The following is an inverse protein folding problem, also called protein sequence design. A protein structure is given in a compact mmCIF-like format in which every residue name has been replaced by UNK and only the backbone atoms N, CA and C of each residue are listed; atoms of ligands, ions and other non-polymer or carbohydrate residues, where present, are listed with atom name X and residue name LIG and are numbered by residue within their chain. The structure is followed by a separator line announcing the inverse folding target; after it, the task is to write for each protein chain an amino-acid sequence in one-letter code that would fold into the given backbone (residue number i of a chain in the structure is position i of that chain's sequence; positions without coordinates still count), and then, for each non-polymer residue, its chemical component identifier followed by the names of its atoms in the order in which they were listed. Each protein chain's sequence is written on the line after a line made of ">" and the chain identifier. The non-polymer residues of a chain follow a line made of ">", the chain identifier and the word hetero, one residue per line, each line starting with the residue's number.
data_IF_449518971049
#
_entry.id   IF_449518971049
#
_cell.length_a   1.000
_cell.length_b   1.000
_cell.length_c   1.000
_cell.angle_alpha   90.00
_cell.angle_beta   90.00
_cell.angle_gamma   90.00
#
_symmetry.space_group_name_H-M   'P 1'
#
loop_
_entity.id
_entity.type
_entity.pdbx_description
1 polymer ?
#
# COMPACT_ATOMS: atom_id res chain seq x y z
N UNK A 1 23.91 -2.53 1.16
CA UNK A 1 23.11 -2.98 1.40
C UNK A 1 22.71 -4.58 0.70
N UNK A 2 22.32 -5.61 1.64
CA UNK A 2 21.79 -6.67 0.79
C UNK A 2 20.37 -6.77 0.26
N UNK A 3 19.89 -7.77 -0.53
CA UNK A 3 18.99 -7.69 -0.65
C UNK A 3 17.86 -8.26 0.46
N UNK A 4 18.44 -8.91 1.55
CA UNK A 4 17.58 -9.70 2.68
C UNK A 4 16.95 -8.06 3.34
N UNK A 5 18.01 -7.78 3.97
CA UNK A 5 18.07 -6.22 4.19
C UNK A 5 16.80 -5.46 3.40
N UNK A 6 16.94 -5.43 2.27
CA UNK A 6 16.56 -4.56 1.21
C UNK A 6 14.41 -5.13 1.45
N UNK A 7 14.69 -6.09 1.41
CA UNK A 7 13.40 -6.84 2.06
C UNK A 7 12.35 -6.70 3.34
N UNK A 8 13.40 -6.83 5.01
CA UNK A 8 12.85 -6.17 5.67
C UNK A 8 12.34 -4.70 5.61
N UNK A 9 12.99 -4.24 4.92
CA UNK A 9 13.05 -2.48 5.02
C UNK A 9 11.29 -2.53 4.49
N UNK A 10 11.28 -3.05 2.73
CA UNK A 10 10.04 -2.91 2.25
C UNK A 10 9.08 -3.32 3.06
N UNK A 11 8.90 -4.57 3.82
CA UNK A 11 8.18 -5.03 4.28
C UNK A 11 7.38 -4.19 5.45
N UNK A 12 8.34 -3.86 6.23
CA UNK A 12 8.32 -2.63 7.38
C UNK A 12 7.41 -1.76 6.12
N UNK A 13 7.78 -1.21 5.70
CA UNK A 13 7.50 0.09 5.01
C UNK A 13 5.87 -0.55 4.24
N UNK A 14 5.99 -1.36 3.72
CA UNK A 14 4.25 -1.74 3.51
C UNK A 14 3.34 -1.76 4.61
N UNK A 15 3.93 -2.20 5.54
CA UNK A 15 2.83 -2.07 6.71
C UNK A 15 3.11 -0.57 7.44
N UNK A 16 3.58 -0.03 7.48
CA UNK A 16 3.28 1.31 7.56
C UNK A 16 2.17 2.18 6.93
N UNK A 17 2.46 2.10 5.36
CA UNK A 17 1.13 2.39 4.53
C UNK A 17 0.03 1.69 4.86
N UNK A 18 0.20 0.57 4.69
CA UNK A 18 -1.38 -0.38 5.08
C UNK A 18 -1.87 0.39 6.99
N UNK A 19 -0.94 0.43 7.96
CA UNK A 19 -1.89 1.28 8.65
C UNK A 19 -1.77 2.93 8.31
N UNK A 20 -1.22 3.55 8.37
CA UNK A 20 -1.40 5.02 8.12
C UNK A 20 -2.60 4.84 6.93
N UNK A 21 -2.79 4.73 6.11
CA UNK A 21 -4.04 4.58 4.97
C UNK A 21 -5.33 4.17 6.09
N UNK A 22 -5.24 3.42 6.56
CA UNK A 22 -6.10 2.73 7.81
C UNK A 22 -6.53 4.04 8.48
N UNK A 23 -5.75 4.56 9.02
CA UNK A 23 -5.90 5.62 10.72
C UNK A 23 -6.27 6.80 10.00
N UNK A 24 -6.18 7.15 8.50
CA UNK A 24 -6.26 8.70 8.03
C UNK A 24 -7.46 8.18 7.20
N UNK A 25 -7.95 7.62 6.69
CA UNK A 25 -9.01 7.70 6.29
C UNK A 25 -10.44 7.26 7.27
N UNK A 26 -9.88 6.07 8.12
CA UNK A 26 -11.02 5.80 9.32
C UNK A 26 -11.63 7.06 10.43
N UNK A 27 -10.32 8.30 9.99
CA UNK A 27 -11.16 9.30 11.12
C UNK A 27 -11.20 10.32 10.26
N UNK A 28 -12.01 10.03 8.87
CA UNK A 28 -12.07 11.16 8.14
C UNK A 28 -14.15 11.46 8.27
N UNK A 29 -14.28 12.34 9.13
CA UNK A 29 -15.59 12.97 8.70
C UNK A 29 -16.01 13.67 7.87
N UNK A 30 -17.42 13.36 7.53
CA UNK A 30 -17.59 13.12 5.93
C UNK A 30 -17.27 14.75 5.35
N UNK A 31 -16.60 14.98 3.96
CA UNK A 31 -16.11 15.94 3.66
C UNK A 31 -15.01 15.13 2.46
N UNK A 32 -15.38 16.13 1.39
CA UNK A 32 -15.23 15.50 -0.34
C UNK A 32 -13.81 14.73 -0.28
N UNK A 33 -13.96 13.70 -0.28
CA UNK A 33 -12.68 12.83 -1.26
C UNK A 33 -12.91 11.14 0.06
N UNK A 34 -13.94 10.59 0.30
CA UNK A 34 -14.32 9.45 0.61
C UNK A 34 -13.95 8.28 -0.10
N UNK A 35 -13.27 7.13 0.70
CA UNK A 35 -13.35 6.12 0.15
C UNK A 35 -13.95 4.97 0.36
N UNK A 36 -14.94 4.29 -0.10
CA UNK A 36 -15.68 3.25 -0.44
C UNK A 36 -15.18 2.28 1.05
N UNK A 37 -15.95 2.18 2.18
CA UNK A 37 -15.64 1.20 3.18
C UNK A 37 -14.93 -0.18 2.95
N UNK A 38 -15.90 -0.46 1.66
CA UNK A 38 -15.51 -1.87 1.34
C UNK A 38 -13.91 -1.66 0.51
N UNK A 39 -13.37 -0.90 0.18
CA UNK A 39 -11.88 -1.06 -0.52
C UNK A 39 -10.56 -0.83 0.24
N UNK A 40 -11.13 0.02 1.92
CA UNK A 40 -10.41 0.57 2.49
C UNK A 40 -10.43 -0.67 3.27
N UNK A 41 -11.64 -1.60 3.42
CA UNK A 41 -11.03 -2.82 4.40
C UNK A 41 -9.99 -3.80 3.77
N UNK A 42 -10.63 -4.19 2.26
CA UNK A 42 -9.89 -4.87 1.76
C UNK A 42 -8.40 -4.54 1.31
N UNK A 43 -8.06 -3.57 1.39
CA UNK A 43 -6.90 -2.63 1.65
C UNK A 43 -6.07 -3.04 3.13
N UNK A 44 -6.81 -2.50 4.13
CA UNK A 44 -6.22 -3.38 5.26
C UNK A 44 -5.98 -4.72 5.57
N UNK A 45 -7.27 -5.83 5.46
CA UNK A 45 -7.30 -6.90 5.81
C UNK A 45 -5.86 -7.70 4.60
N UNK A 46 -6.18 -7.82 3.00
CA UNK A 46 -5.47 -7.89 2.18
C UNK A 46 -4.03 -7.38 2.47
N UNK A 47 -3.16 -5.96 2.87
CA UNK A 47 -2.16 -5.99 3.46
C UNK A 47 -1.67 -5.95 5.09
N UNK A 48 -2.74 -6.40 6.04
CA UNK A 48 -2.08 -6.98 6.83
C UNK A 48 -1.65 -8.87 6.26
N UNK A 49 -2.72 -9.34 5.43
CA UNK A 49 -1.95 -11.12 5.36
C UNK A 49 -1.17 -10.88 4.73
N UNK A 50 -0.47 -9.68 3.60
CA UNK A 50 0.24 -9.71 2.60
C UNK A 50 1.74 -9.93 3.81
N UNK A 51 1.43 -9.21 4.86
CA UNK A 51 2.51 -8.59 5.78
C UNK A 51 2.56 -9.77 6.95
N UNK A 52 1.86 -11.02 6.99
CA UNK A 52 1.71 -12.05 7.95
C UNK A 52 2.52 -13.11 6.88
N UNK A 53 1.49 -13.16 5.85
CA UNK A 53 2.67 -14.36 5.05
C UNK A 53 4.31 -14.10 4.86
N UNK A 54 4.46 -12.85 4.49
CA UNK A 54 5.86 -12.22 3.96
C UNK A 54 6.47 -12.39 5.49
N UNK A 55 6.39 -12.17 6.81
CA UNK A 55 6.77 -12.37 8.07
C UNK A 55 7.01 -14.50 8.20
N UNK A 56 6.32 -14.70 8.01
CA UNK A 56 6.58 -16.42 7.95
C UNK A 56 7.31 -16.92 7.01
N UNK A 57 7.40 -16.18 5.31
CA UNK A 57 8.36 -16.55 4.89
C UNK A 57 9.62 -16.02 5.02
N UNK A 58 9.97 -14.85 5.54
CA UNK A 58 11.22 -14.38 6.07
C UNK A 58 11.64 -15.29 7.00
N UNK A 59 11.00 -15.41 8.21
CA UNK A 59 11.78 -16.71 9.48
C UNK A 59 11.51 -18.04 9.49
N UNK A 60 10.85 -18.22 8.47
CA UNK A 60 10.76 -20.19 7.83
C UNK A 60 11.06 -20.59 7.43
N UNK A 61 12.24 -20.10 6.62
CA UNK A 61 13.28 -20.30 5.43
C UNK A 61 13.04 -20.66 3.87
N UNK A 62 12.12 -19.42 3.57
CA UNK A 62 12.09 -18.75 2.31
C UNK A 62 11.66 -19.67 1.30
N UNK A 63 10.56 -21.16 1.75
CA UNK A 63 9.43 -21.92 0.86
C UNK A 63 9.13 -20.76 -0.03
N UNK A 64 9.26 -21.49 -1.38
CA UNK A 64 8.83 -20.37 -2.73
C UNK A 64 7.33 -20.69 -2.90
N UNK A 65 6.82 -21.62 -3.01
CA UNK A 65 4.90 -21.44 -2.77
C UNK A 65 4.61 -20.34 -1.59
N UNK A 66 5.24 -20.30 -0.19
CA UNK A 66 4.76 -19.31 0.48
C UNK A 66 5.51 -18.10 -0.31
N UNK A 67 6.79 -17.72 -0.27
CA UNK A 67 7.01 -16.59 -1.04
C UNK A 67 6.34 -16.25 -2.43
N UNK A 68 5.58 -16.74 -3.47
CA UNK A 68 4.97 -16.57 -4.45
C UNK A 68 3.53 -15.93 -3.94
N UNK A 69 3.21 -16.62 -2.62
CA UNK A 69 1.80 -15.94 -2.09
C UNK A 69 2.09 -14.42 -1.34
N UNK A 70 3.24 -14.35 -0.94
CA UNK A 70 3.37 -13.19 -0.22
C UNK A 70 3.72 -12.42 -1.23
N UNK A 71 4.34 -12.48 -2.28
CA UNK A 71 4.34 -11.37 -3.46
C UNK A 71 3.41 -10.92 -3.67
N UNK A 72 2.30 -12.04 -4.62
CA UNK A 72 1.36 -11.86 -4.69
C UNK A 72 0.05 -11.00 -3.92
N UNK A 73 0.14 -11.40 -2.78
CA UNK A 73 -0.96 -10.69 -1.58
C UNK A 73 -0.18 -9.04 -1.92
N UNK A 74 1.49 -8.92 -1.91
CA UNK A 74 1.61 -7.67 -2.21
C UNK A 74 1.67 -6.70 -3.58
N UNK A 75 1.14 -7.40 -4.33
CA UNK A 75 0.41 -6.78 -5.76
C UNK A 75 -0.55 -6.82 -5.56
N UNK A 76 -1.53 -7.28 -4.79
CA UNK A 76 -3.00 -6.83 -4.86
C UNK A 76 -3.14 -6.29 -4.18
N UNK A 77 -2.49 -5.87 -2.79
CA UNK A 77 -2.02 -4.64 -1.91
C UNK A 77 -1.67 -3.60 -2.90
N UNK A 78 -0.13 -3.42 -3.73
CA UNK A 78 -0.33 -2.27 -4.60
C UNK A 78 -1.20 -1.67 -5.36
N UNK A 79 -2.40 -2.52 -6.25
CA UNK A 79 -3.18 -2.21 -6.54
C UNK A 79 -4.40 -1.34 -5.99
N UNK A 80 -4.61 -2.22 -5.22
CA UNK A 80 -6.00 -1.54 -3.75
C UNK A 80 -5.35 -0.35 -3.56
N UNK A 81 -4.11 0.08 -3.44
CA UNK A 81 -3.08 1.19 -2.84
C UNK A 81 -3.83 2.13 -4.14
N UNK A 82 -3.08 1.96 -5.03
CA UNK A 82 -3.43 2.93 -6.46
C UNK A 82 -5.00 3.14 -6.72
N UNK A 83 -5.46 2.40 -6.69
CA UNK A 83 -7.17 2.64 -6.86
C UNK A 83 -7.50 3.41 -5.71
N UNK A 84 -7.25 3.19 -4.08
CA UNK A 84 -7.47 4.61 -3.06
C UNK A 84 -7.01 6.01 -4.01
N UNK A 85 -5.88 6.03 -4.68
CA UNK A 85 -5.20 7.43 -4.85
C UNK A 85 -6.57 7.77 -5.98
N UNK A 86 -7.42 7.27 -6.58
CA UNK A 86 -8.16 7.40 -7.64
C UNK A 86 -9.22 8.37 -7.03
N UNK A 87 -9.55 8.68 -5.36
CA UNK A 87 -10.24 9.54 -5.01
C UNK A 87 -9.53 11.28 -5.25
N UNK A 88 -8.34 11.56 -5.49
CA UNK A 88 -7.92 12.50 -6.11
C UNK A 88 -7.88 13.05 -7.25
N UNK A 89 -8.37 12.32 -8.49
CA UNK A 89 -8.34 12.77 -9.33
C UNK A 89 -9.30 14.00 -9.68
N UNK A 90 -9.16 14.56 -10.59
CA UNK A 90 -10.25 15.95 -9.99
C UNK A 90 -11.45 15.65 -11.42
N UNK A 91 -12.89 15.79 -10.40
CA UNK A 91 -14.05 15.71 -10.33
C UNK A 91 -14.29 16.93 -11.09
N UNK A 92 -14.45 17.02 -12.34
CA UNK A 92 -15.09 17.97 -13.36
C UNK A 92 -16.51 18.34 -13.14
N UNK A 93 -17.08 18.53 -11.78
CA UNK A 93 -18.80 19.34 -11.49
C UNK A 93 -18.74 20.58 -11.33
N UNK A 94 -19.69 21.29 -11.81
CA UNK A 94 -20.21 22.64 -11.70
C UNK A 94 -20.11 22.51 -10.48
N UNK A 95 -20.55 22.52 -9.29
CA UNK A 95 -20.93 22.14 -7.97
C UNK A 95 -19.41 21.52 -7.07
N UNK A 96 -18.47 21.46 -7.51
CA UNK A 96 -17.33 20.47 -6.52
C UNK A 96 -16.70 21.90 -5.81
N UNK A 97 -16.64 21.99 -4.83
CA UNK A 97 -16.35 22.56 -3.54
C UNK A 97 -14.99 22.17 -3.69
N UNK A 98 -13.75 22.95 -4.10
CA UNK A 98 -12.14 22.42 -4.19
C UNK A 98 -11.80 22.88 -2.19
N UNK A 99 -11.56 21.87 -2.04
CA UNK A 99 -11.86 21.55 -0.21
C UNK A 99 -10.12 21.30 -0.71
N UNK A 100 -9.27 22.33 -1.21
CA UNK A 100 -7.45 21.76 -0.98
C UNK A 100 -7.01 21.73 0.07
N UNK A 101 -6.92 21.04 1.07
CA UNK A 101 -5.70 20.93 2.15
C UNK A 101 -4.43 21.41 1.39
N UNK A 102 -4.04 22.39 1.26
CA UNK A 102 -2.36 22.04 0.59
C UNK A 102 -1.32 21.76 1.64
N UNK A 103 -1.65 21.41 2.61
CA UNK A 103 -0.94 20.13 3.82
C UNK A 103 0.00 19.83 3.18
N UNK A 104 1.26 18.90 3.43
CA UNK A 104 1.94 18.29 3.19
C UNK A 104 1.10 16.91 3.97
N UNK A 105 0.93 16.70 4.90
CA UNK A 105 0.46 15.64 5.40
C UNK A 105 -0.95 15.62 5.62
N UNK A 106 -2.06 16.55 4.84
CA UNK A 106 -3.63 16.70 4.89
C UNK A 106 -3.47 16.71 3.41
N UNK A 107 -3.03 17.10 2.53
CA UNK A 107 -3.50 17.26 0.94
C UNK A 107 -2.62 15.53 0.29
N UNK A 108 -2.99 15.75 -1.21
CA UNK A 108 -2.63 14.13 -2.05
C UNK A 108 -1.83 13.88 -1.90
N UNK A 109 -0.23 14.55 -1.37
CA UNK A 109 1.17 14.24 -1.61
C UNK A 109 1.48 12.85 -0.89
N UNK A 110 1.54 13.13 0.41
CA UNK A 110 1.92 11.86 1.43
C UNK A 110 0.78 10.36 0.79
N UNK A 111 0.03 10.96 0.64
CA UNK A 111 -0.99 9.31 0.14
C UNK A 111 -0.10 8.89 -1.45
N UNK A 112 -0.30 9.82 -2.05
CA UNK A 112 0.88 9.71 -3.49
C UNK A 112 2.21 9.19 -3.03
N UNK A 113 3.09 10.00 -2.39
CA UNK A 113 4.29 9.20 -2.11
C UNK A 113 4.16 7.96 -1.19
N UNK A 114 3.44 7.34 -0.53
CA UNK A 114 3.07 6.27 0.14
C UNK A 114 2.64 5.23 -1.07
N UNK A 115 1.64 5.30 -1.90
CA UNK A 115 1.50 4.00 -2.91
C UNK A 115 1.91 4.30 -3.99
N UNK A 116 2.65 4.88 -4.80
CA UNK A 116 3.63 4.37 -5.54
C UNK A 116 4.95 4.55 -5.07
N UNK A 117 5.18 4.56 -4.31
CA UNK A 117 6.93 4.28 -3.60
C UNK A 117 6.07 3.11 -3.16
N UNK A 118 5.40 2.56 -2.52
CA UNK A 118 4.93 0.70 -2.07
C UNK A 118 5.11 0.16 -3.96
N UNK A 119 4.17 0.66 -4.75
CA UNK A 119 4.31 -0.34 -6.26
C UNK A 119 5.38 -0.49 -6.49
N UNK A 120 6.82 0.37 -6.64
CA UNK A 120 7.70 0.66 -6.87
C UNK A 120 8.61 -0.52 -6.16
N UNK A 121 8.31 -0.35 -5.07
CA UNK A 121 8.95 -1.49 -3.55
C UNK A 121 8.43 -2.71 -3.97
N UNK A 122 7.03 -2.90 -4.24
CA UNK A 122 6.71 -4.64 -4.40
C UNK A 122 7.19 -4.88 -5.60
N UNK A 123 7.60 -3.64 -6.75
CA UNK A 123 7.91 -4.47 -8.24
C UNK A 123 8.87 -4.80 -8.13
N UNK A 124 10.29 -4.23 -6.86
CA UNK A 124 11.42 -4.17 -6.97
C UNK A 124 11.51 -5.85 -6.23
N UNK A 125 10.37 -5.70 -4.93
CA UNK A 125 10.29 -7.26 -4.28
C UNK A 125 10.06 -8.28 -5.31
N UNK A 126 9.22 -8.12 -6.17
CA UNK A 126 8.34 -9.13 -7.15
C UNK A 126 9.66 -10.02 -7.93
N UNK A 127 10.64 -8.92 -8.35
CA UNK A 127 11.99 -8.95 -9.43
C UNK A 127 12.98 -9.76 -8.72
N UNK A 128 13.34 -9.78 -7.46
CA UNK A 128 14.17 -10.42 -6.78
C UNK A 128 13.90 -11.60 -6.17
N UNK A 129 12.43 -11.63 -6.00
CA UNK A 129 11.54 -12.79 -5.67
C UNK A 129 11.84 -14.07 -6.77
N UNK A 130 11.25 -13.53 -8.11
CA UNK A 130 11.70 -14.09 -9.46
C UNK A 130 12.82 -14.54 -9.85
N UNK A 131 13.95 -13.54 -9.37
CA UNK A 131 15.28 -13.95 -9.67
C UNK A 131 16.31 -14.55 -8.74
N UNK A 132 15.58 -15.07 -7.84
CA UNK A 132 16.13 -15.92 -6.91
C UNK A 132 16.94 -14.94 -6.25
N UNK A 133 17.06 -14.05 -5.68
CA UNK A 133 17.81 -12.95 -4.82
C UNK A 133 17.35 -13.06 -3.81
N UNK A 134 15.82 -13.43 -2.59
CA UNK A 134 14.71 -13.28 -2.30
C UNK A 134 14.31 -14.10 -1.93
#
# INVERSE_FOLDING_TARGET
>A
MTYETAAWILLMLGLVVVLLTRLRLGRSESGAQTVGPGILNLHTVNGLAAFAVSLVYQLAGHDRPVGALAVGLWIVEAVLGLMILLRWLPVHGRHATRLGSDGWTDGPWLSIVAHVGMAIGVGLLAWWFVAGLV
#
